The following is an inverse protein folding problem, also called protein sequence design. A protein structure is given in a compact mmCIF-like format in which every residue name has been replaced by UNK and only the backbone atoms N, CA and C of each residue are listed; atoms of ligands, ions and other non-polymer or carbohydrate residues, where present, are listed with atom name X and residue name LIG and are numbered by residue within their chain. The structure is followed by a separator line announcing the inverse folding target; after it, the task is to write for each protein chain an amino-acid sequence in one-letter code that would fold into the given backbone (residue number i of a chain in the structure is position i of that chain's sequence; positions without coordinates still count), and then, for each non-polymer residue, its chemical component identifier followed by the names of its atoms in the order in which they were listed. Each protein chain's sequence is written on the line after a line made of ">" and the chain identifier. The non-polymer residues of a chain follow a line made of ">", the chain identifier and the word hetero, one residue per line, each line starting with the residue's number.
data_IF_358499966141
#
_entry.id   IF_358499966141
#
_cell.length_a   1.000
_cell.length_b   1.000
_cell.length_c   1.000
_cell.angle_alpha   90.00
_cell.angle_beta   90.00
_cell.angle_gamma   90.00
#
_symmetry.space_group_name_H-M   'P 1'
#
loop_
_entity.id
_entity.type
_entity.pdbx_description
1 polymer ?
#
# COMPACT_ATOMS: atom_id res chain seq x y z
N UNK A 1 12.62 8.04 -6.71
CA UNK A 1 11.53 7.59 -7.61
C UNK A 1 10.22 6.29 -6.64
N UNK A 2 9.22 6.99 -6.70
CA UNK A 2 8.37 5.99 -6.22
C UNK A 2 7.84 4.93 -6.74
N UNK A 3 7.67 3.66 -6.34
CA UNK A 3 7.10 2.52 -7.04
C UNK A 3 5.62 2.86 -6.96
N UNK A 4 4.52 3.33 -5.98
CA UNK A 4 3.22 3.28 -6.14
C UNK A 4 3.28 5.12 -6.41
N UNK A 5 1.77 5.15 -6.86
CA UNK A 5 1.33 6.74 -6.97
C UNK A 5 0.08 6.57 -6.11
N UNK A 6 -0.36 8.18 -5.75
CA UNK A 6 -1.62 7.63 -5.19
C UNK A 6 -2.98 7.51 -5.67
N UNK A 7 -3.52 6.46 -5.29
CA UNK A 7 -4.76 5.98 -5.76
C UNK A 7 -4.31 4.32 -6.31
N UNK A 8 -3.52 4.41 -6.65
CA UNK A 8 -2.72 2.82 -6.72
C UNK A 8 -3.76 1.67 -6.02
N UNK A 9 -3.91 0.66 -6.52
CA UNK A 9 -4.29 -0.35 -5.60
C UNK A 9 -3.23 -1.35 -5.51
N UNK A 10 -3.23 -1.97 -4.20
CA UNK A 10 -2.02 -2.59 -3.82
C UNK A 10 -2.15 -3.34 -2.80
N UNK A 11 -1.53 -4.89 -2.35
CA UNK A 11 -1.60 -5.57 -1.70
C UNK A 11 -0.66 -5.94 -1.06
N UNK A 12 -0.45 -6.87 -0.07
CA UNK A 12 1.01 -7.07 0.83
C UNK A 12 1.57 -8.57 0.21
N UNK A 13 2.50 -8.14 -0.17
CA UNK A 13 3.47 -9.65 -1.07
C UNK A 13 3.44 -11.01 -0.03
N UNK A 14 2.99 -10.60 1.03
CA UNK A 14 2.50 -12.19 1.75
C UNK A 14 2.35 -11.80 3.14
N UNK A 15 1.40 -12.82 3.80
CA UNK A 15 0.93 -12.91 4.72
C UNK A 15 -0.82 -12.99 4.27
N UNK A 16 -1.50 -11.97 4.91
CA UNK A 16 -2.62 -11.83 4.86
C UNK A 16 -3.05 -11.35 3.06
N UNK A 17 -4.33 -11.82 2.94
CA UNK A 17 -4.94 -11.39 1.51
C UNK A 17 -5.10 -9.48 1.50
N UNK A 18 -4.66 -9.04 2.42
CA UNK A 18 -5.06 -7.88 2.62
C UNK A 18 -4.53 -6.75 1.44
N UNK A 19 -5.40 -5.98 0.89
CA UNK A 19 -5.77 -5.32 -0.53
C UNK A 19 -5.91 -4.06 0.32
N UNK A 20 -5.82 -2.27 -0.68
CA UNK A 20 -6.33 -1.08 -0.54
C UNK A 20 -5.63 -0.11 -1.34
N UNK A 21 -6.37 0.93 -1.21
CA UNK A 21 -5.78 1.82 -2.20
C UNK A 21 -4.86 3.04 -1.46
N UNK A 22 -3.67 3.57 -2.38
CA UNK A 22 -2.80 4.17 -1.45
C UNK A 22 -3.21 5.57 -1.35
N UNK A 23 -2.45 6.21 -0.62
CA UNK A 23 -3.56 7.67 0.25
C UNK A 23 -2.76 8.40 0.48
N UNK A 24 -1.23 7.76 0.42
CA UNK A 24 -0.30 8.70 1.30
C UNK A 24 1.02 8.39 1.20
N UNK A 25 2.24 8.91 1.37
CA UNK A 25 3.85 8.23 1.19
C UNK A 25 4.10 8.89 2.33
N UNK A 26 5.02 8.11 2.53
CA UNK A 26 6.05 8.26 4.29
C UNK A 26 7.52 8.15 3.71
N UNK A 27 8.28 8.73 4.89
CA UNK A 27 9.68 8.18 4.59
C UNK A 27 10.59 8.55 6.10
N UNK A 28 10.98 7.27 6.46
CA UNK A 28 12.03 7.47 7.53
C UNK A 28 13.14 7.23 7.17
N UNK A 29 14.04 7.13 8.12
CA UNK A 29 15.43 6.53 7.79
C UNK A 29 15.75 5.08 8.10
N UNK A 30 14.41 4.36 8.50
CA UNK A 30 14.58 2.79 8.30
C UNK A 30 13.60 2.60 6.71
N UNK A 31 12.88 3.81 6.64
CA UNK A 31 11.92 3.28 5.47
C UNK A 31 11.99 4.25 4.39
N UNK A 32 12.78 4.48 3.61
CA UNK A 32 12.82 5.07 2.55
C UNK A 32 12.13 5.69 1.71
N UNK A 33 11.20 4.55 1.42
CA UNK A 33 10.13 4.06 0.61
C UNK A 33 8.45 4.31 1.31
N UNK A 34 8.16 4.22 2.11
CA UNK A 34 6.35 3.61 2.49
C UNK A 34 5.40 4.24 1.75
N UNK A 35 4.14 3.62 2.61
CA UNK A 35 2.94 4.44 1.73
C UNK A 35 2.18 4.04 2.61
N UNK A 36 0.97 4.60 2.94
CA UNK A 36 -0.01 4.56 3.80
C UNK A 36 -1.11 4.19 3.09
N UNK A 37 -1.90 2.95 3.30
CA UNK A 37 -2.72 2.37 2.40
C UNK A 37 -4.33 2.45 3.21
N UNK A 38 -5.02 3.05 2.45
CA UNK A 38 -6.53 2.46 3.34
C UNK A 38 -7.43 1.38 2.60
N UNK A 39 -7.32 0.49 3.61
CA UNK A 39 -8.03 -0.68 3.80
C UNK A 39 -9.52 -0.94 2.71
N UNK A 40 -9.59 -1.66 1.46
CA UNK A 40 -11.44 -1.65 0.91
C UNK A 40 -12.52 -2.04 1.73
N UNK A 41 -11.65 -2.85 2.47
CA UNK A 41 -12.95 -2.94 3.30
C UNK A 41 -13.24 -2.73 4.76
N UNK A 42 -12.48 -1.90 5.08
CA UNK A 42 -12.80 -0.58 6.44
C UNK A 42 -12.34 0.46 6.36
N UNK A 43 -13.29 1.42 5.64
CA UNK A 43 -13.17 2.50 5.26
C UNK A 43 -12.77 3.25 6.30
N UNK A 44 -11.79 4.29 6.51
CA UNK A 44 -11.22 4.84 7.37
C UNK A 44 -9.71 3.96 8.19
N UNK A 45 -9.52 2.70 7.69
CA UNK A 45 -8.59 2.07 8.49
C UNK A 45 -7.50 1.84 7.16
N UNK A 46 -6.52 2.85 7.89
CA UNK A 46 -5.35 3.27 7.33
C UNK A 46 -3.85 2.80 7.51
N UNK A 47 -3.27 1.69 7.37
CA UNK A 47 -1.53 1.57 7.55
C UNK A 47 -1.08 1.39 6.56
N UNK A 48 0.28 1.39 7.28
CA UNK A 48 1.51 2.00 6.89
C UNK A 48 2.57 0.96 6.13
N UNK A 49 2.87 0.79 5.15
CA UNK A 49 3.95 -0.46 5.21
C UNK A 49 5.29 -0.02 3.98
N UNK A 50 6.16 -0.39 3.83
CA UNK A 50 7.38 -0.46 3.13
C UNK A 50 7.21 -0.59 1.89
N UNK A 51 7.79 -0.22 0.91
CA UNK A 51 7.40 -0.42 -0.60
C UNK A 51 7.23 -1.65 -0.81
N UNK A 52 8.94 -2.50 -0.48
CA UNK A 52 8.70 -3.90 -0.74
C UNK A 52 7.99 -4.95 0.02
N UNK A 53 7.08 -4.51 0.65
CA UNK A 53 5.81 -5.29 1.36
C UNK A 53 4.73 -5.31 0.59
N UNK A 54 4.66 -4.34 -0.15
CA UNK A 54 3.43 -4.03 -1.51
C UNK A 54 4.22 -4.25 -2.42
N UNK A 55 2.72 -4.55 -3.31
CA UNK A 55 2.57 -5.01 -5.01
C UNK A 55 1.49 -4.41 -5.57
N UNK A 56 1.33 -4.05 -6.63
CA UNK A 56 0.08 -3.57 -7.63
C UNK A 56 -0.59 -5.03 -7.54
N UNK A 57 -1.70 -4.47 -7.43
CA UNK A 57 -2.77 -5.59 -7.39
C UNK A 57 -3.62 -4.97 -8.10
N UNK A 58 -4.40 -5.75 -9.32
CA UNK A 58 -5.21 -5.83 -10.59
C UNK A 58 -6.42 -6.25 -10.49
N UNK A 59 -7.55 -6.43 -10.07
CA UNK A 59 -8.73 -7.32 -10.29
C UNK A 59 -8.76 -8.00 -11.21
N UNK A 60 -8.97 -9.29 -11.28
CA UNK A 60 -9.00 -10.11 -12.04
C UNK A 60 -10.18 -9.86 -13.11
N UNK A 61 -10.54 -10.11 -14.62
CA UNK A 61 -11.33 -9.80 -15.40
C UNK A 61 -11.93 -10.86 -15.67
#
# INVERSE_FOLDING_TARGET
>A
MNTFTLGDTVKKVSGSQWHGTVVGTYSTELTPEGYAVESWTESGSVQIYPARALELWTPSK
#
